data_IF_917361147943
#
_entry.id   IF_917361147943
#
_cell.length_a   1.000
_cell.length_b   1.000
_cell.length_c   1.000
_cell.angle_alpha   90.00
_cell.angle_beta   90.00
_cell.angle_gamma   90.00
#
_symmetry.space_group_name_H-M   'P 1'
#
loop_
_entity.id
_entity.type
_entity.pdbx_description
1 polymer ?
#
# COMPACT_ATOMS: atom_id res chain seq x y z
N UNK A 1 -44.86 24.99 15.14
CA UNK A 1 -45.97 24.28 13.61
C UNK A 1 -45.01 24.89 12.76
N UNK A 2 -44.12 24.36 11.73
CA UNK A 2 -43.87 24.39 10.50
C UNK A 2 -44.48 24.53 9.58
N UNK A 3 -44.50 25.42 8.56
CA UNK A 3 -44.97 25.22 7.36
C UNK A 3 -44.23 25.64 6.18
N UNK A 4 -43.55 24.96 5.42
CA UNK A 4 -43.32 25.68 4.02
C UNK A 4 -43.07 27.07 3.34
N UNK A 5 -42.66 27.62 2.68
CA UNK A 5 -41.92 26.88 1.69
C UNK A 5 -40.99 28.33 1.10
N UNK A 6 -40.08 27.67 0.46
CA UNK A 6 -39.38 28.80 -0.88
C UNK A 6 -38.59 27.38 -1.68
N UNK A 7 -39.32 27.70 -2.82
CA UNK A 7 -39.24 27.47 -4.28
C UNK A 7 -37.42 27.61 -5.01
N UNK A 8 -36.57 26.90 -5.04
CA UNK A 8 -35.34 27.02 -5.61
C UNK A 8 -35.52 26.78 -7.34
N UNK A 9 -35.34 28.15 -7.83
CA UNK A 9 -35.75 28.39 -9.29
C UNK A 9 -34.15 27.95 -9.72
N UNK A 10 -34.73 26.59 -10.61
CA UNK A 10 -33.84 26.42 -12.08
C UNK A 10 -33.77 26.86 -13.37
N UNK A 11 -33.23 27.89 -13.76
CA UNK A 11 -32.36 28.40 -14.88
C UNK A 11 -31.57 27.18 -15.80
N UNK A 12 -32.31 26.51 -16.94
CA UNK A 12 -31.40 25.71 -18.25
C UNK A 12 -31.05 27.07 -19.18
N UNK A 13 -29.80 27.34 -19.20
CA UNK A 13 -28.73 27.25 -20.50
C UNK A 13 -28.89 26.63 -21.74
N UNK A 14 -29.61 26.39 -22.74
CA UNK A 14 -29.57 25.82 -23.98
C UNK A 14 -28.89 25.19 -25.01
N UNK A 15 -27.65 26.45 -24.58
CA UNK A 15 -26.33 26.05 -24.87
C UNK A 15 -25.46 25.49 -25.16
N UNK A 16 -25.19 25.53 -23.04
CA UNK A 16 -23.98 24.61 -22.31
C UNK A 16 -25.13 23.87 -21.11
N UNK A 17 -24.78 22.90 -21.17
CA UNK A 17 -25.87 21.82 -20.72
C UNK A 17 -25.45 22.06 -18.86
N UNK A 18 -25.35 23.30 -18.47
CA UNK A 18 -24.71 23.75 -16.80
C UNK A 18 -26.18 24.54 -15.97
N UNK A 19 -26.82 23.39 -14.90
CA UNK A 19 -27.38 23.85 -14.39
C UNK A 19 -27.18 25.00 -13.36
N UNK A 20 -27.46 26.03 -13.33
CA UNK A 20 -26.66 27.28 -12.31
C UNK A 20 -28.25 27.46 -11.12
N UNK A 21 -27.92 26.69 -10.17
CA UNK A 21 -28.64 26.66 -9.00
C UNK A 21 -27.95 27.88 -8.07
N UNK A 22 -28.89 29.51 -8.22
CA UNK A 22 -28.14 30.70 -7.60
C UNK A 22 -28.70 30.60 -6.31
N UNK A 23 -28.48 29.63 -5.06
CA UNK A 23 -28.80 29.99 -3.67
C UNK A 23 -28.61 31.30 -2.86
N UNK A 24 -28.98 32.41 -2.80
CA UNK A 24 -28.97 33.68 -2.61
C UNK A 24 -28.37 33.62 -0.96
N UNK A 25 -27.31 33.38 -0.67
CA UNK A 25 -26.34 33.51 0.79
C UNK A 25 -25.80 34.35 1.06
N UNK A 26 -27.19 35.50 1.56
CA UNK A 26 -26.07 36.85 2.41
C UNK A 26 -25.26 36.79 3.27
N UNK A 27 -24.36 35.95 3.90
CA UNK A 27 -23.31 35.99 4.62
C UNK A 27 -21.97 35.38 4.45
N UNK A 28 -20.76 36.03 4.59
CA UNK A 28 -19.07 36.10 4.57
C UNK A 28 -18.79 34.41 5.29
N UNK A 29 -18.38 33.74 4.77
CA UNK A 29 -18.03 32.32 5.81
C UNK A 29 -16.96 32.71 4.87
N UNK A 30 -15.62 32.02 5.99
CA UNK A 30 -14.29 31.97 5.68
C UNK A 30 -14.26 30.32 5.85
N UNK A 31 -13.38 29.73 5.17
CA UNK A 31 -13.51 28.48 4.56
C UNK A 31 -13.80 27.08 5.77
N UNK A 32 -14.23 25.85 5.30
CA UNK A 32 -12.63 25.23 5.05
C UNK A 32 -12.97 24.48 3.38
N UNK A 33 -11.73 23.92 2.82
CA UNK A 33 -11.80 23.38 1.40
C UNK A 33 -12.41 22.21 1.76
N UNK A 34 -13.74 21.86 0.71
CA UNK A 34 -13.71 20.46 0.23
C UNK A 34 -13.63 20.26 -0.89
N UNK A 35 -12.54 19.05 -0.78
CA UNK A 35 -12.19 18.57 -2.14
C UNK A 35 -13.01 17.81 -2.91
N UNK A 36 -13.47 18.33 -3.69
CA UNK A 36 -14.72 17.44 -4.96
C UNK A 36 -13.71 16.64 -5.60
N UNK A 37 -14.27 15.15 -5.48
CA UNK A 37 -13.48 13.89 -6.02
C UNK A 37 -13.95 14.45 -7.48
N UNK A 38 -13.25 13.68 -8.36
CA UNK A 38 -14.10 14.00 -9.84
C UNK A 38 -15.08 13.17 -9.96
N UNK A 39 -16.27 13.53 -9.95
CA UNK A 39 -17.87 12.83 -10.34
C UNK A 39 -17.33 12.10 -11.94
N UNK A 40 -16.80 11.28 -12.32
CA UNK A 40 -16.88 10.64 -13.70
C UNK A 40 -17.98 9.48 -13.48
N UNK A 41 -18.92 10.18 -14.30
CA UNK A 41 -19.86 9.18 -14.59
C UNK A 41 -19.52 8.22 -15.64
N UNK A 42 -18.98 7.52 -15.48
CA UNK A 42 -18.28 6.04 -15.38
C UNK A 42 -19.35 4.98 -15.28
N UNK A 43 -20.27 4.72 -16.00
CA UNK A 43 -21.17 3.84 -15.61
C UNK A 43 -20.57 2.41 -14.90
N UNK A 44 -20.21 2.28 -13.72
CA UNK A 44 -19.65 0.67 -13.00
C UNK A 44 -20.55 -0.46 -13.35
N UNK A 45 -20.21 -0.83 -14.33
CA UNK A 45 -20.68 -2.49 -14.72
C UNK A 45 -20.92 -2.93 -13.29
N UNK A 46 -20.99 -3.81 -12.49
CA UNK A 46 -21.38 -4.59 -11.31
C UNK A 46 -20.42 -5.87 -11.70
N UNK A 47 -19.53 -5.80 -11.92
CA UNK A 47 -18.77 -6.81 -11.82
C UNK A 47 -18.51 -7.12 -10.21
N UNK A 48 -18.87 -8.25 -10.07
CA UNK A 48 -18.71 -8.81 -8.53
C UNK A 48 -17.15 -8.65 -8.02
N UNK A 49 -16.87 -7.48 -6.85
CA UNK A 49 -15.69 -7.15 -6.17
C UNK A 49 -15.25 -8.59 -6.27
N UNK A 50 -14.06 -9.13 -6.70
CA UNK A 50 -13.12 -10.21 -6.69
C UNK A 50 -12.62 -10.04 -5.01
N UNK A 51 -12.81 -10.84 -4.30
CA UNK A 51 -12.89 -10.66 -2.42
C UNK A 51 -11.09 -10.75 -2.30
N UNK A 52 -10.73 -10.82 -3.32
CA UNK A 52 -9.37 -11.15 -3.85
C UNK A 52 -8.27 -9.95 -3.41
N UNK A 53 -8.76 -8.92 -3.30
CA UNK A 53 -8.33 -7.20 -3.18
C UNK A 53 -7.36 -7.57 -1.49
N UNK A 54 -6.47 -8.19 -1.61
CA UNK A 54 -5.73 -8.49 -0.13
C UNK A 54 -5.92 -7.56 0.43
N UNK A 55 -6.52 -7.12 1.88
CA UNK A 55 -6.87 -6.08 2.43
C UNK A 55 -5.35 -5.23 2.75
N UNK A 56 -4.53 -4.98 2.42
CA UNK A 56 -3.29 -4.05 3.10
C UNK A 56 -3.61 -3.53 4.59
N UNK A 57 -4.69 -3.06 4.51
CA UNK A 57 -5.41 -2.58 6.08
C UNK A 57 -5.93 -3.64 6.67
N UNK A 58 -5.89 -4.68 6.60
CA UNK A 58 -6.33 -5.78 7.58
C UNK A 58 -4.83 -6.18 8.09
N UNK A 59 -3.90 -6.37 6.99
CA UNK A 59 -2.84 -6.91 7.44
C UNK A 59 -1.73 -6.16 8.67
N UNK A 60 -1.91 -4.73 8.17
CA UNK A 60 -1.32 -3.45 8.38
C UNK A 60 -2.24 -3.22 10.05
N UNK A 61 -3.44 -3.85 10.18
CA UNK A 61 -3.83 -3.33 11.43
C UNK A 61 -3.58 -4.95 12.48
N UNK A 62 -2.85 -5.64 11.87
CA UNK A 62 -2.30 -6.58 12.58
C UNK A 62 -0.55 -6.81 12.98
N UNK A 63 0.07 -5.60 12.45
CA UNK A 63 1.48 -4.93 12.72
C UNK A 63 1.58 -4.29 13.62
N UNK A 64 2.35 -4.06 15.07
CA UNK A 64 2.92 -3.40 15.86
C UNK A 64 3.30 -2.22 15.04
N UNK A 65 3.17 -0.98 15.17
CA UNK A 65 3.78 0.36 14.90
C UNK A 65 4.83 0.04 14.79
N UNK A 66 6.24 -0.28 15.44
CA UNK A 66 7.25 -0.58 15.31
C UNK A 66 7.59 -1.77 14.10
N UNK A 67 6.72 -2.74 14.13
CA UNK A 67 7.12 -3.81 12.62
C UNK A 67 7.26 -2.38 11.41
N UNK A 68 5.72 -2.44 11.87
CA UNK A 68 5.60 -1.23 10.56
C UNK A 68 6.60 -0.29 10.39
N UNK A 69 7.43 0.33 10.99
CA UNK A 69 8.23 1.65 10.71
C UNK A 69 9.54 0.54 10.00
N UNK A 70 10.07 -0.83 10.80
CA UNK A 70 10.30 -1.45 10.31
C UNK A 70 10.51 -1.74 8.54
N UNK A 71 9.02 -2.06 8.45
CA UNK A 71 8.58 -2.40 7.07
C UNK A 71 8.55 -1.32 5.91
N UNK A 72 8.85 0.00 6.50
CA UNK A 72 9.11 0.71 5.68
C UNK A 72 10.44 1.63 5.20
N UNK A 73 10.86 1.10 6.20
CA UNK A 73 12.66 1.07 6.17
C UNK A 73 13.56 0.11 4.93
N UNK A 74 12.50 -1.33 5.22
CA UNK A 74 12.89 -2.42 4.45
C UNK A 74 12.53 -1.75 2.61
N UNK A 75 11.09 -1.44 3.16
CA UNK A 75 10.76 -0.75 1.27
C UNK A 75 11.51 0.30 1.00
N UNK A 76 11.71 1.43 1.96
CA UNK A 76 12.92 2.59 1.02
C UNK A 76 14.45 1.66 0.62
N UNK A 77 14.91 0.83 1.37
CA UNK A 77 15.80 0.05 0.99
C UNK A 77 15.95 -1.25 -0.44
N UNK A 78 14.53 -1.28 -0.75
CA UNK A 78 14.98 -2.14 -1.40
C UNK A 78 15.22 -2.32 -3.20
N UNK A 79 15.27 -3.08 -3.61
CA UNK A 79 15.83 -3.11 -5.26
C UNK A 79 14.28 -2.73 -6.14
N UNK A 80 14.39 -1.98 -6.65
CA UNK A 80 12.49 -2.03 -7.57
C UNK A 80 12.53 -2.92 -8.48
N UNK A 81 14.29 -3.80 -8.93
CA UNK A 81 13.99 -4.70 -9.51
C UNK A 81 13.03 -5.95 -9.44
N UNK A 82 13.17 -6.65 -8.01
CA UNK A 82 12.85 -7.84 -7.42
C UNK A 82 12.35 -7.82 -6.21
N UNK A 83 12.31 -6.29 -5.46
CA UNK A 83 12.01 -6.33 -4.28
C UNK A 83 12.57 -6.59 -2.98
N UNK A 84 14.04 -7.43 -3.42
CA UNK A 84 14.70 -7.30 -2.45
C UNK A 84 15.45 -5.93 -1.64
N UNK A 85 15.23 -6.40 -0.16
CA UNK A 85 16.02 -5.40 0.86
C UNK A 85 17.48 -6.16 1.87
N UNK A 86 17.97 -5.72 1.92
CA UNK A 86 19.18 -5.93 2.67
C UNK A 86 19.02 -5.14 3.67
N UNK A 87 18.54 -5.78 5.39
CA UNK A 87 18.63 -4.65 6.20
C UNK A 87 20.31 -4.98 7.01
N UNK A 88 20.98 -3.71 7.13
CA UNK A 88 22.35 -3.80 8.04
C UNK A 88 21.96 -3.18 9.19
N UNK A 89 22.20 -4.54 10.25
CA UNK A 89 22.03 -3.94 11.93
C UNK A 89 23.20 -3.04 11.56
N UNK A 90 22.92 -1.45 12.58
CA UNK A 90 23.80 -1.36 12.89
C UNK A 90 24.97 -1.96 13.79
N UNK A 91 26.42 -1.88 13.58
CA UNK A 91 26.95 -2.90 14.57
C UNK A 91 27.21 -1.77 15.96
N UNK A 92 26.28 -1.22 16.05
CA UNK A 92 26.32 -0.09 17.40
C UNK A 92 24.97 -0.56 18.25
N UNK A 93 23.92 -1.18 17.32
CA UNK A 93 22.82 -2.04 18.21
C UNK A 93 22.93 -2.67 19.50
N UNK A 94 22.79 -2.01 20.93
CA UNK A 94 22.87 -3.21 22.16
C UNK A 94 21.09 -4.49 21.74
N UNK A 95 21.95 -5.06 22.81
CA UNK A 95 21.35 -6.28 22.71
C UNK A 95 19.85 -6.44 22.79
N UNK A 96 19.20 -5.73 23.98
CA UNK A 96 17.53 -5.24 23.75
C UNK A 96 17.37 -4.80 22.67
N UNK A 97 18.22 -4.00 21.76
CA UNK A 97 17.55 -3.15 20.53
C UNK A 97 17.26 -4.26 19.11
N UNK A 98 18.30 -4.84 19.15
CA UNK A 98 18.56 -6.34 18.45
C UNK A 98 16.87 -7.18 18.55
N UNK A 99 17.42 -7.59 19.99
CA UNK A 99 15.94 -8.54 20.18
C UNK A 99 14.73 -8.08 19.91
N UNK A 100 14.32 -6.58 19.99
CA UNK A 100 13.13 -6.09 19.62
C UNK A 100 12.88 -6.07 18.28
N UNK A 101 14.14 -5.36 17.58
CA UNK A 101 13.99 -5.57 15.91
C UNK A 101 13.71 -6.95 15.07
N UNK A 102 14.14 -8.31 15.86
CA UNK A 102 14.24 -9.51 15.73
C UNK A 102 13.02 -9.74 15.53
N UNK A 103 12.13 -9.35 16.83
CA UNK A 103 10.52 -9.35 17.27
C UNK A 103 10.15 -8.81 16.25
N UNK A 104 9.96 -7.65 16.13
CA UNK A 104 9.11 -6.97 14.70
C UNK A 104 9.45 -7.33 13.40
N UNK A 105 10.96 -7.83 13.17
CA UNK A 105 10.69 -8.64 11.52
C UNK A 105 10.16 -9.80 11.52
N UNK A 106 10.12 -11.00 13.05
CA UNK A 106 9.44 -12.00 13.17
C UNK A 106 7.65 -11.58 12.53
N UNK A 107 7.20 -10.53 13.36
CA UNK A 107 5.83 -10.23 13.02
C UNK A 107 5.63 -9.75 11.95
N UNK A 108 6.33 -9.54 11.24
CA UNK A 108 6.06 -8.79 9.65
C UNK A 108 6.26 -10.43 8.53
N UNK A 109 6.98 -10.90 9.26
CA UNK A 109 7.15 -12.53 8.19
C UNK A 109 5.92 -13.48 8.41
N UNK A 110 5.84 -13.64 9.80
CA UNK A 110 4.27 -14.16 10.57
C UNK A 110 2.80 -13.66 9.49
N UNK A 111 2.62 -11.87 9.48
CA UNK A 111 1.92 -11.91 8.44
C UNK A 111 1.93 -11.83 7.08
N UNK A 112 3.10 -12.23 6.72
CA UNK A 112 3.54 -12.82 5.30
C UNK A 112 3.84 -11.16 4.80
N UNK A 113 4.31 -10.22 5.14
CA UNK A 113 4.47 -8.79 4.46
C UNK A 113 6.50 -9.26 3.96
N UNK A 114 7.32 -9.75 4.98
CA UNK A 114 8.35 -10.02 4.32
C UNK A 114 8.54 -12.00 4.54
N UNK A 115 9.75 -12.12 3.59
CA UNK A 115 10.36 -13.25 3.60
C UNK A 115 11.83 -13.39 3.55
N UNK A 116 12.37 -14.33 4.50
CA UNK A 116 13.81 -14.29 4.48
C UNK A 116 14.10 -15.22 2.99
N UNK A 117 15.03 -14.44 2.60
CA UNK A 117 15.85 -14.78 1.66
C UNK A 117 17.15 -16.27 1.78
N UNK A 118 16.61 -17.10 0.86
CA UNK A 118 17.79 -18.40 1.09
C UNK A 118 19.09 -17.92 0.62
N UNK A 119 20.14 -18.63 0.84
CA UNK A 119 21.34 -18.24 0.21
C UNK A 119 21.40 -18.91 -1.17
N UNK A 120 20.85 -19.56 -1.67
CA UNK A 120 21.49 -20.02 -2.83
C UNK A 120 19.42 -21.11 -3.40
N UNK A 121 19.10 -19.75 -4.46
CA UNK A 121 17.78 -20.01 -5.23
C UNK A 121 18.03 -20.89 -6.55
N UNK A 122 17.93 -21.66 -7.16
CA UNK A 122 17.74 -22.17 -8.75
C UNK A 122 16.54 -21.12 -8.87
N UNK A 123 17.02 -20.90 -10.54
CA UNK A 123 16.40 -19.95 -11.40
C UNK A 123 16.24 -20.65 -12.80
N UNK A 124 15.46 -20.57 -13.94
CA UNK A 124 15.33 -20.73 -15.22
C UNK A 124 16.63 -20.66 -16.27
N UNK A 125 17.01 -21.38 -17.04
CA UNK A 125 18.40 -21.16 -17.94
C UNK A 125 19.35 -21.99 -17.17
N UNK A 126 19.81 -22.86 -16.07
CA UNK A 126 21.55 -22.78 -15.30
C UNK A 126 21.16 -20.85 -14.58
N UNK A 127 20.39 -20.11 -14.83
CA UNK A 127 20.87 -19.08 -13.93
C UNK A 127 20.78 -19.43 -12.05
N UNK A 128 21.26 -18.78 -10.88
CA UNK A 128 20.79 -19.17 -9.39
C UNK A 128 21.11 -17.78 -9.09
N UNK A 129 19.80 -17.36 -8.21
CA UNK A 129 20.23 -16.41 -7.55
C UNK A 129 21.31 -16.71 -6.15
N UNK A 130 22.58 -15.79 -5.62
CA UNK A 130 22.96 -16.44 -4.92
C UNK A 130 23.54 -14.98 -3.96
N UNK A 131 23.13 -15.04 -2.70
CA UNK A 131 22.99 -14.05 -2.07
C UNK A 131 24.23 -14.53 -0.91
N UNK A 132 24.48 -12.78 -0.42
CA UNK A 132 26.03 -13.01 0.35
C UNK A 132 25.60 -13.16 1.76
N UNK A 133 24.60 -12.33 2.32
CA UNK A 133 24.35 -12.18 3.40
C UNK A 133 22.46 -12.39 3.48
N UNK A 134 22.50 -14.05 3.18
CA UNK A 134 20.86 -14.45 3.40
C UNK A 134 20.03 -14.52 4.76
N UNK A 135 20.82 -14.15 5.91
CA UNK A 135 20.47 -13.62 6.88
C UNK A 135 19.60 -12.87 7.50
N UNK A 136 20.15 -11.21 6.86
CA UNK A 136 19.94 -10.21 6.79
C UNK A 136 18.97 -9.66 5.56
N UNK A 137 18.90 -10.88 4.60
CA UNK A 137 18.50 -10.37 3.02
C UNK A 137 17.22 -10.68 3.27
N UNK A 138 16.06 -9.58 3.21
CA UNK A 138 14.67 -9.83 2.75
C UNK A 138 13.89 -9.74 1.49
N UNK A 139 12.88 -10.55 1.29
CA UNK A 139 12.13 -10.09 0.17
C UNK A 139 10.67 -9.24 0.55
N UNK A 140 10.96 -8.70 0.11
CA UNK A 140 8.95 -7.61 -0.04
C UNK A 140 7.68 -9.10 -0.25
N UNK A 141 6.66 -8.72 -0.31
CA UNK A 141 5.85 -9.63 -1.27
C UNK A 141 5.49 -8.47 -2.49
N UNK A 142 5.80 -9.54 -3.48
CA UNK A 142 5.35 -8.98 -4.34
C UNK A 142 4.27 -8.60 -5.13
N UNK A 143 3.05 -9.21 -3.98
CA UNK A 143 1.45 -8.84 -4.61
C UNK A 143 0.99 -7.47 -4.45
N UNK A 144 2.14 -7.38 -2.81
CA UNK A 144 1.48 -6.05 -2.04
C UNK A 144 2.68 -4.58 -2.61
N UNK A 145 3.41 -5.00 -3.33
CA UNK A 145 4.61 -4.19 -3.85
C UNK A 145 4.88 -4.32 -5.18
N UNK A 146 4.65 -3.37 -5.90
CA UNK A 146 4.71 -4.05 -7.46
C UNK A 146 6.44 -3.55 -7.92
N UNK A 147 6.76 -4.17 -8.60
CA UNK A 147 7.87 -4.40 -9.01
C UNK A 147 8.39 -4.40 -10.37
N UNK A 148 9.61 -4.01 -11.29
CA UNK A 148 9.66 -4.16 -12.92
C UNK A 148 9.76 -5.20 -13.28
N UNK A 149 10.38 -6.73 -12.39
CA UNK A 149 10.51 -7.94 -12.38
C UNK A 149 9.64 -8.85 -11.98
N UNK A 150 8.30 -8.54 -12.17
CA UNK A 150 7.55 -9.32 -11.36
C UNK A 150 7.78 -10.67 -11.06
N UNK A 151 8.05 -11.63 -12.34
CA UNK A 151 8.44 -13.00 -12.24
C UNK A 151 8.85 -13.59 -11.68
N UNK A 152 10.34 -12.74 -11.59
CA UNK A 152 11.45 -12.87 -10.48
C UNK A 152 11.33 -13.11 -9.23
N UNK A 153 10.34 -11.57 -9.09
CA UNK A 153 10.15 -11.66 -7.66
C UNK A 153 9.30 -12.97 -6.79
N UNK A 154 7.81 -12.96 -7.88
CA UNK A 154 7.33 -13.94 -7.42
C UNK A 154 8.12 -15.57 -7.37
N UNK A 155 9.15 -15.87 -8.42
CA UNK A 155 10.01 -17.05 -8.30
C UNK A 155 10.50 -17.00 -7.31
N UNK A 156 11.32 -16.18 -6.50
CA UNK A 156 12.11 -15.63 -5.57
C UNK A 156 11.26 -16.15 -4.46
N UNK A 157 9.65 -15.12 -3.98
CA UNK A 157 8.88 -15.23 -2.90
C UNK A 157 8.54 -16.84 -2.82
N UNK A 158 8.25 -17.78 -3.97
CA UNK A 158 7.92 -19.43 -3.64
C UNK A 158 8.72 -19.81 -3.24
N UNK A 159 10.04 -19.65 -3.63
CA UNK A 159 11.58 -20.66 -3.08
C UNK A 159 12.13 -20.33 -1.55
N UNK A 160 11.47 -19.10 -0.99
CA UNK A 160 11.60 -18.42 0.09
C UNK A 160 10.80 -18.89 1.21
N UNK A 161 11.50 -19.32 2.48
CA UNK A 161 10.81 -19.90 3.24
C UNK A 161 10.18 -18.78 4.62
N UNK A 162 8.94 -19.01 4.87
CA UNK A 162 8.59 -18.39 5.85
C UNK A 162 9.26 -18.33 7.35
#
# INVERSE_FOLDING_TARGET
MGILDSQEKVIYDSKTSEVIVRKKSSHKLRAPFAAVAPFTNIKRRNKSMNVDVFDLLDLLEKVSKGAFSVFNNLKFNRSEDNNISKYTPEELMNKTEKESLSRRLKELKDVGLIRRVRKHIPYINNHSFTFDDPRNTYIINPEILRCTNHDEAEHLWNHCGN
#
